data_IF_090841922262
#
_entry.id   IF_090841922262
#
_cell.length_a   1.000
_cell.length_b   1.000
_cell.length_c   1.000
_cell.angle_alpha   90.00
_cell.angle_beta   90.00
_cell.angle_gamma   90.00
#
_symmetry.space_group_name_H-M   'P 1'
#
loop_
_entity.id
_entity.type
_entity.pdbx_description
1 polymer ?
#
# COMPACT_ATOMS: atom_id res chain seq x y z
N UNK A 1 -10.54 -1.31 7.84
CA UNK A 1 -11.70 -1.78 7.03
C UNK A 1 -12.68 -3.04 8.28
N UNK A 2 -13.69 -2.23 8.75
CA UNK A 2 -14.42 -3.52 9.12
C UNK A 2 -15.51 -3.66 8.77
N UNK A 3 -16.07 -3.06 8.21
CA UNK A 3 -17.57 -3.51 7.21
C UNK A 3 -17.26 -3.60 5.95
N UNK A 4 -17.99 -5.12 5.81
CA UNK A 4 -18.06 -5.70 4.37
C UNK A 4 -19.41 -4.62 3.89
N UNK A 5 -20.23 -4.73 4.04
CA UNK A 5 -21.45 -3.80 3.40
C UNK A 5 -21.07 -2.67 2.57
N UNK A 6 -20.40 -1.89 3.59
CA UNK A 6 -19.64 -0.31 2.92
C UNK A 6 -18.52 -0.93 1.68
N UNK A 7 -17.91 -2.21 1.98
CA UNK A 7 -16.57 -3.07 1.14
C UNK A 7 -17.64 -3.30 -0.13
N UNK A 8 -18.96 -3.54 -0.35
CA UNK A 8 -19.78 -3.76 -1.72
C UNK A 8 -19.91 -2.79 -2.30
N UNK A 9 -20.75 -2.30 -1.04
CA UNK A 9 -21.63 -0.23 -1.99
C UNK A 9 -20.24 0.40 -2.29
N UNK A 10 -18.85 0.13 -2.48
CA UNK A 10 -17.96 1.12 -3.32
C UNK A 10 -17.34 0.92 -4.73
N UNK A 11 -17.06 2.13 -5.53
CA UNK A 11 -16.91 1.97 -6.45
C UNK A 11 -15.29 1.77 -6.20
N UNK A 12 -14.39 0.94 -7.49
CA UNK A 12 -13.15 0.63 -7.43
C UNK A 12 -12.14 1.68 -6.84
N UNK A 13 -12.68 2.98 -7.37
CA UNK A 13 -12.00 4.13 -7.27
C UNK A 13 -11.91 4.46 -5.36
N UNK A 14 -12.58 4.19 -5.10
CA UNK A 14 -13.49 4.61 -3.19
C UNK A 14 -12.27 3.69 -3.03
N UNK A 15 -12.81 2.38 -3.10
CA UNK A 15 -11.67 1.20 -2.92
C UNK A 15 -10.20 1.29 -2.16
N UNK A 16 -9.87 1.52 -3.72
CA UNK A 16 -8.52 1.79 -4.09
C UNK A 16 -7.57 3.02 -3.42
N UNK A 17 -8.98 3.98 -3.08
CA UNK A 17 -8.04 4.95 -2.08
C UNK A 17 -8.26 5.04 -0.88
N UNK A 18 -9.40 4.14 -0.17
CA UNK A 18 -9.56 3.52 1.12
C UNK A 18 -8.10 2.85 1.38
N UNK A 19 -8.09 1.66 0.91
CA UNK A 19 -6.75 0.48 0.69
C UNK A 19 -5.57 1.59 0.74
N UNK A 20 -5.34 2.70 -0.02
CA UNK A 20 -4.01 3.50 0.29
C UNK A 20 -4.07 4.30 1.76
N UNK A 21 -5.02 4.78 1.86
CA UNK A 21 -4.81 5.43 3.35
C UNK A 21 -4.31 4.61 4.34
N UNK A 22 -5.34 3.26 4.28
CA UNK A 22 -5.02 2.24 5.16
C UNK A 22 -3.60 2.17 5.29
N UNK A 23 -2.92 1.70 4.42
CA UNK A 23 -1.63 1.35 3.87
C UNK A 23 -0.28 2.34 4.35
N UNK A 24 -0.75 3.89 4.04
CA UNK A 24 0.03 4.89 4.87
C UNK A 24 0.05 4.98 6.23
N UNK A 25 -1.52 4.92 6.84
CA UNK A 25 -1.73 4.65 8.48
C UNK A 25 -0.77 3.89 8.98
N UNK A 26 -0.54 2.53 8.03
CA UNK A 26 0.38 1.40 8.56
C UNK A 26 1.68 2.25 8.67
N UNK A 27 2.43 2.61 7.30
CA UNK A 27 3.52 2.80 7.09
C UNK A 27 4.18 3.64 8.37
N UNK A 28 3.11 4.74 8.72
CA UNK A 28 3.11 5.47 9.52
C UNK A 28 3.68 4.82 11.13
N UNK A 29 2.48 3.61 11.29
CA UNK A 29 3.14 2.84 12.72
C UNK A 29 4.08 2.12 12.90
N UNK A 30 4.36 1.66 11.68
CA UNK A 30 5.75 0.89 11.34
C UNK A 30 6.54 2.14 11.88
N UNK A 31 7.01 3.12 11.06
CA UNK A 31 7.91 4.19 11.26
C UNK A 31 7.77 4.85 12.73
N UNK A 32 6.69 4.79 13.63
CA UNK A 32 7.16 5.31 15.07
C UNK A 32 7.55 3.94 15.93
N UNK A 33 7.29 2.89 15.72
CA UNK A 33 8.47 1.62 16.35
C UNK A 33 9.51 1.39 15.57
N UNK A 34 9.67 1.74 14.45
CA UNK A 34 11.44 2.11 13.88
C UNK A 34 12.02 2.85 15.51
N UNK A 35 11.08 4.15 15.07
CA UNK A 35 11.66 5.42 16.09
C UNK A 35 12.04 5.43 17.32
N UNK A 36 10.85 4.41 17.93
CA UNK A 36 11.44 4.27 18.86
C UNK A 36 12.20 3.36 19.72
N UNK A 37 12.52 2.54 18.40
CA UNK A 37 13.45 1.49 18.43
C UNK A 37 15.23 1.93 18.49
N UNK A 38 14.89 3.18 17.72
CA UNK A 38 16.44 3.88 17.15
C UNK A 38 16.76 4.48 18.27
N UNK A 39 15.93 5.66 19.27
CA UNK A 39 15.89 6.32 20.38
C UNK A 39 16.10 5.43 21.40
N UNK A 40 15.61 3.81 21.49
CA UNK A 40 16.16 2.98 22.45
C UNK A 40 17.49 2.85 22.08
N UNK A 41 17.87 2.47 21.25
CA UNK A 41 19.23 2.02 20.59
C UNK A 41 20.01 2.62 21.11
N UNK A 42 19.85 3.94 21.66
CA UNK A 42 21.24 4.86 21.72
C UNK A 42 21.58 4.81 23.15
N UNK A 43 21.00 3.17 23.81
CA UNK A 43 21.45 3.22 24.73
C UNK A 43 22.38 1.63 25.10
N UNK A 44 22.43 1.19 23.80
CA UNK A 44 23.22 0.00 23.67
C UNK A 44 24.07 -0.36 22.55
N UNK A 45 23.99 0.46 21.48
CA UNK A 45 24.73 -0.08 19.83
C UNK A 45 25.99 1.08 19.92
N UNK A 46 26.83 1.03 20.37
CA UNK A 46 28.16 1.58 20.23
C UNK A 46 29.20 0.39 19.38
N UNK A 47 29.88 0.74 18.50
CA UNK A 47 30.75 0.31 18.07
C UNK A 47 32.26 0.02 18.84
N UNK A 48 33.21 -0.57 18.75
CA UNK A 48 34.58 -0.96 18.65
C UNK A 48 35.05 0.54 19.85
N UNK A 49 34.66 1.28 19.01
CA UNK A 49 35.42 2.75 19.17
C UNK A 49 34.34 3.74 19.90
N UNK A 50 32.74 3.12 20.58
CA UNK A 50 32.38 4.31 20.93
C UNK A 50 31.35 4.63 19.47
N UNK A 51 31.41 4.75 18.61
CA UNK A 51 30.15 5.39 18.28
C UNK A 51 28.86 5.20 17.35
N UNK A 52 28.19 5.20 17.39
CA UNK A 52 26.99 4.79 16.55
C UNK A 52 26.96 4.33 15.44
N UNK A 53 26.19 2.66 15.82
CA UNK A 53 26.40 1.94 14.14
C UNK A 53 25.44 2.57 13.25
N UNK A 54 24.98 3.37 13.42
CA UNK A 54 23.77 4.07 12.28
C UNK A 54 23.53 5.61 13.03
N UNK A 55 23.92 6.67 12.47
CA UNK A 55 24.12 7.78 12.84
C UNK A 55 22.45 8.72 12.96
N UNK A 56 22.08 8.31 11.65
CA UNK A 56 20.96 9.01 11.76
C UNK A 56 19.63 7.77 11.43
N UNK A 57 18.38 8.08 11.47
CA UNK A 57 17.29 7.03 11.64
C UNK A 57 16.94 6.76 10.27
N UNK A 58 16.98 7.63 9.18
CA UNK A 58 17.31 6.99 8.06
C UNK A 58 17.92 6.15 7.57
N UNK A 59 19.03 5.62 8.09
CA UNK A 59 20.12 4.65 7.81
C UNK A 59 19.49 3.39 8.59
N UNK A 60 18.49 4.08 9.47
CA UNK A 60 18.25 2.09 10.42
C UNK A 60 17.01 2.37 9.78
N UNK A 61 16.07 2.94 9.08
CA UNK A 61 14.90 2.92 8.69
C UNK A 61 14.26 3.95 7.45
N UNK A 62 14.73 3.20 6.25
CA UNK A 62 14.22 4.07 5.16
C UNK A 62 12.65 4.58 4.58
N UNK A 63 12.05 5.10 5.23
CA UNK A 63 10.29 5.68 5.25
C UNK A 63 10.04 5.64 3.91
N UNK A 64 11.03 6.41 2.97
CA UNK A 64 10.46 6.75 1.52
C UNK A 64 10.52 5.28 0.61
N UNK A 65 11.82 5.02 0.66
CA UNK A 65 12.24 3.98 0.23
C UNK A 65 10.62 2.41 0.42
N UNK A 66 10.60 2.40 1.64
CA UNK A 66 9.42 1.62 2.29
C UNK A 66 8.34 1.53 1.60
N UNK A 67 7.69 3.27 1.25
CA UNK A 67 6.29 3.84 1.03
C UNK A 67 6.73 3.22 -0.43
N UNK A 68 7.42 3.37 -0.96
CA UNK A 68 7.46 3.23 -2.65
C UNK A 68 7.29 2.26 -2.67
N UNK A 69 8.06 1.01 -2.04
CA UNK A 69 7.54 -0.79 -2.21
C UNK A 69 6.38 -0.85 -2.23
N UNK A 70 5.57 -0.32 -0.41
CA UNK A 70 3.99 -0.81 -0.27
C UNK A 70 3.12 -0.42 -1.23
N UNK A 71 3.58 1.30 -2.10
CA UNK A 71 2.54 2.03 -2.83
C UNK A 71 2.64 0.89 -4.22
N UNK A 72 4.03 0.70 -4.69
CA UNK A 72 4.25 -0.17 -6.10
C UNK A 72 3.71 -1.18 -6.24
N UNK A 73 3.66 -2.19 -4.65
CA UNK A 73 3.07 -3.47 -4.40
C UNK A 73 1.22 -3.40 -4.44
N UNK A 74 0.45 -2.22 -3.65
CA UNK A 74 -0.52 -2.34 -4.01
C UNK A 74 -1.18 -1.89 -5.17
N UNK A 75 -0.17 -0.81 -6.12
CA UNK A 75 -0.30 -0.34 -7.45
C UNK A 75 0.34 -1.97 -8.51
N UNK A 76 -0.16 -2.77 -8.38
CA UNK A 76 -0.08 -4.08 -9.29
C UNK A 76 -1.50 -3.95 -10.25
N UNK A 77 -1.47 -2.33 -11.25
CA UNK A 77 -2.55 -2.06 -11.85
C UNK A 77 -2.59 -2.93 -13.49
N UNK A 78 -2.08 -3.62 -13.43
CA UNK A 78 -2.00 -4.94 -14.43
C UNK A 78 -3.84 -5.01 -14.23
N UNK A 79 -5.03 -4.15 -14.97
CA UNK A 79 -5.90 -4.83 -15.21
C UNK A 79 -5.85 -6.26 -15.65
N UNK A 80 -6.58 -7.36 -15.04
CA UNK A 80 -6.61 -8.57 -15.36
C UNK A 80 -7.00 -8.98 -16.78
N UNK A 81 -6.33 -9.57 -17.97
CA UNK A 81 -6.77 -9.66 -19.03
C UNK A 81 -8.46 -9.92 -19.37
N UNK A 82 -8.43 -10.76 -18.45
CA UNK A 82 -9.73 -11.08 -18.74
C UNK A 82 -10.45 -10.49 -18.43
N UNK A 83 -10.46 -9.33 -17.60
CA UNK A 83 -11.57 -8.25 -17.30
C UNK A 83 -11.75 -7.49 -18.23
N UNK A 84 -10.57 -7.42 -18.88
CA UNK A 84 -10.91 -6.13 -19.65
C UNK A 84 -11.71 -6.95 -21.29
N UNK A 85 -10.78 -8.16 -21.41
CA UNK A 85 -11.89 -9.52 -22.56
C UNK A 85 -13.34 -9.34 -22.28
N UNK A 86 -13.98 -9.70 -21.08
CA UNK A 86 -15.25 -9.63 -20.33
C UNK A 86 -15.92 -7.86 -20.48
N UNK A 87 -15.63 -7.01 -20.44
CA UNK A 87 -16.07 -5.27 -20.62
C UNK A 87 -16.03 -5.51 -22.13
N UNK A 88 -15.08 -6.22 -22.92
CA UNK A 88 -14.97 -5.90 -24.56
C UNK A 88 -16.46 -6.52 -24.92
N UNK A 89 -16.65 -7.86 -24.78
CA UNK A 89 -17.53 -8.87 -25.01
C UNK A 89 -19.22 -8.10 -24.34
N UNK A 90 -18.97 -7.54 -23.34
CA UNK A 90 -20.54 -7.05 -22.86
C UNK A 90 -20.95 -6.03 -23.69
N UNK A 91 -19.73 -4.95 -24.41
CA UNK A 91 -19.97 -4.04 -24.94
C UNK A 91 -20.42 -4.17 -26.41
N UNK A 92 -19.80 -5.04 -27.09
CA UNK A 92 -20.08 -5.52 -28.57
C UNK A 92 -21.48 -6.54 -28.32
N UNK A 93 -22.00 -6.98 -27.68
CA UNK A 93 -23.28 -7.40 -26.81
C UNK A 93 -24.72 -6.87 -26.89
N UNK A 94 -24.15 -4.99 -26.45
CA UNK A 94 -24.80 -4.15 -26.36
C UNK A 94 -25.02 -3.67 -27.58
N UNK A 95 -23.96 -3.57 -28.25
CA UNK A 95 -23.90 -2.65 -29.73
C UNK A 95 -24.46 -3.79 -30.84
N UNK A 96 -24.33 -5.02 -31.02
CA UNK A 96 -25.47 -5.80 -31.51
C UNK A 96 -26.67 -6.04 -31.32
N UNK A 97 -27.42 -5.55 -30.11
CA UNK A 97 -28.78 -5.28 -29.74
C UNK A 97 -29.23 -6.71 -29.16
N UNK A 98 -28.01 -7.70 -28.52
CA UNK A 98 -28.02 -8.92 -28.05
C UNK A 98 -28.68 -8.88 -26.64
N UNK A 99 -28.31 -7.46 -25.75
CA UNK A 99 -29.07 -7.62 -24.69
C UNK A 99 -29.76 -6.31 -24.01
N UNK A 100 -31.34 -6.99 -24.26
CA UNK A 100 -32.37 -6.45 -23.56
C UNK A 100 -31.95 -6.63 -22.52
N UNK A 101 -31.70 -5.21 -21.58
CA UNK A 101 -31.91 -5.28 -20.17
C UNK A 101 -33.55 -4.28 -19.70
#
# INVERSE_FOLDING_TARGET
>A
MKDFNVARRMTVKEYNLRIKGYLLKRLESERDIYLSAFVNRNVKAANSKGEYVYREFEEFYDYEKRKKQVLSASVDNTINPKIIDRANRVKELRERGGLNV
#
